data_IF_129958095905
#
_entry.id   IF_129958095905
#
_cell.length_a   1.000
_cell.length_b   1.000
_cell.length_c   1.000
_cell.angle_alpha   90.00
_cell.angle_beta   90.00
_cell.angle_gamma   90.00
#
_symmetry.space_group_name_H-M   'P 1'
#
loop_
_entity.id
_entity.type
_entity.pdbx_description
1 polymer ?
#
# COMPACT_ATOMS: atom_id res chain seq x y z
N UNK A 1 5.51 11.93 -32.19
CA UNK A 1 5.24 13.10 -31.60
C UNK A 1 3.87 14.27 -31.92
N UNK A 2 4.14 14.80 -31.02
CA UNK A 2 2.67 15.81 -30.76
C UNK A 2 3.44 16.65 -32.30
N UNK A 3 2.59 17.17 -33.35
CA UNK A 3 2.91 18.22 -34.44
C UNK A 3 3.03 19.82 -33.65
N UNK A 4 3.81 20.90 -33.63
CA UNK A 4 4.27 21.88 -33.21
C UNK A 4 2.61 22.44 -33.22
N UNK A 5 2.38 23.06 -32.22
CA UNK A 5 1.37 24.06 -32.01
C UNK A 5 1.65 25.16 -33.30
N UNK A 6 0.37 24.87 -34.23
CA UNK A 6 0.80 27.00 -35.42
C UNK A 6 0.34 27.44 -34.08
N UNK A 7 1.82 28.52 -34.11
CA UNK A 7 2.28 29.62 -33.21
C UNK A 7 1.98 30.89 -34.16
N UNK A 8 0.50 30.95 -34.39
CA UNK A 8 -0.33 32.34 -34.34
C UNK A 8 -0.30 33.08 -33.06
N UNK A 9 0.54 34.51 -33.48
CA UNK A 9 1.10 35.53 -32.65
C UNK A 9 -0.45 35.78 -31.47
N UNK A 10 -1.00 35.89 -32.24
CA UNK A 10 -2.59 36.21 -31.72
C UNK A 10 -3.21 35.52 -31.24
N UNK A 11 -3.06 34.30 -31.33
CA UNK A 11 -3.94 32.81 -30.69
C UNK A 11 -3.02 33.11 -29.25
N UNK A 12 -2.00 32.92 -29.16
CA UNK A 12 -0.93 32.52 -27.82
C UNK A 12 -0.99 34.28 -27.55
N UNK A 13 -1.58 35.34 -27.42
CA UNK A 13 -1.86 36.23 -26.65
C UNK A 13 -3.20 36.00 -26.35
N UNK A 14 -4.58 35.90 -26.49
CA UNK A 14 -5.46 34.96 -26.56
C UNK A 14 -5.89 33.69 -25.52
N UNK A 15 -4.49 32.69 -25.45
CA UNK A 15 -4.98 31.88 -24.76
C UNK A 15 -3.95 32.86 -23.57
N UNK A 16 -2.67 33.08 -23.19
CA UNK A 16 -2.12 33.92 -22.03
C UNK A 16 -3.53 34.84 -21.34
N UNK A 17 -3.96 36.04 -22.28
CA UNK A 17 -5.34 36.67 -21.41
C UNK A 17 -6.50 35.38 -20.32
N UNK A 18 -6.69 34.24 -21.06
CA UNK A 18 -7.59 33.16 -20.78
C UNK A 18 -7.25 32.35 -19.52
N UNK A 19 -5.65 32.37 -19.49
CA UNK A 19 -4.68 31.74 -18.32
C UNK A 19 -4.71 32.71 -17.47
N UNK A 20 -4.34 33.70 -17.86
CA UNK A 20 -4.31 35.00 -16.58
C UNK A 20 -5.76 35.48 -15.69
N UNK A 21 -6.75 35.32 -16.46
CA UNK A 21 -8.50 35.43 -16.37
C UNK A 21 -8.74 34.16 -15.29
N UNK A 22 -8.53 32.95 -15.79
CA UNK A 22 -8.76 31.40 -14.90
C UNK A 22 -7.88 31.51 -13.80
N UNK A 23 -6.39 32.42 -13.44
CA UNK A 23 -5.83 32.10 -12.71
C UNK A 23 -6.12 33.12 -11.30
N UNK A 24 -7.06 34.35 -12.13
CA UNK A 24 -6.89 35.38 -11.09
C UNK A 24 -8.58 34.80 -10.56
N UNK A 25 -9.70 34.25 -11.10
CA UNK A 25 -10.73 33.64 -11.13
C UNK A 25 -10.90 32.35 -10.15
N UNK A 26 -9.52 31.45 -10.22
CA UNK A 26 -9.66 30.41 -9.38
C UNK A 26 -8.82 30.05 -8.61
N UNK A 27 -7.53 30.68 -8.42
CA UNK A 27 -6.63 31.01 -7.78
C UNK A 27 -5.27 30.56 -8.98
N UNK A 28 -4.22 31.01 -8.14
CA UNK A 28 -2.19 30.60 -8.61
C UNK A 28 -2.59 29.02 -8.87
N UNK A 29 -1.89 28.51 -10.02
CA UNK A 29 -2.26 26.96 -10.20
C UNK A 29 -3.19 26.30 -10.95
N UNK A 30 -4.63 27.35 -10.74
CA UNK A 30 -6.05 26.85 -11.17
C UNK A 30 -5.73 26.15 -13.00
N UNK A 31 -4.55 26.35 -13.42
CA UNK A 31 -4.53 26.22 -14.94
C UNK A 31 -2.64 26.40 -15.19
N UNK A 32 -2.33 24.87 -15.66
CA UNK A 32 -1.19 25.26 -15.61
C UNK A 32 -0.43 24.39 -16.89
N UNK A 33 0.79 24.81 -17.90
CA UNK A 33 1.51 23.79 -19.34
C UNK A 33 1.69 22.54 -18.10
N UNK A 34 1.64 21.71 -18.68
CA UNK A 34 2.04 20.22 -17.99
C UNK A 34 3.79 19.75 -18.82
N UNK A 35 4.31 20.60 -19.33
CA UNK A 35 5.45 20.66 -19.49
C UNK A 35 6.01 21.61 -18.42
N UNK A 36 5.97 22.50 -18.05
CA UNK A 36 6.00 23.56 -17.09
C UNK A 36 5.92 23.21 -15.61
N UNK A 37 4.91 21.62 -15.09
CA UNK A 37 4.93 21.01 -14.59
C UNK A 37 6.16 20.54 -13.69
N UNK A 38 7.72 20.66 -14.16
CA UNK A 38 8.94 20.31 -13.72
C UNK A 38 8.72 20.11 -12.01
N UNK A 39 7.39 20.00 -11.20
CA UNK A 39 6.83 19.98 -9.61
C UNK A 39 6.39 18.69 -9.77
N UNK A 40 5.94 18.04 -10.87
CA UNK A 40 5.44 16.72 -10.42
C UNK A 40 6.15 15.33 -9.70
N UNK A 41 7.20 15.42 -8.82
CA UNK A 41 7.93 14.27 -8.38
C UNK A 41 6.75 14.18 -7.16
N UNK A 42 5.68 13.45 -7.67
CA UNK A 42 4.69 12.91 -6.21
C UNK A 42 5.58 12.70 -5.09
N UNK A 43 5.46 13.47 -3.90
CA UNK A 43 6.54 12.71 -2.77
C UNK A 43 5.66 11.25 -2.12
N UNK A 44 6.97 10.52 -1.84
CA UNK A 44 6.36 9.26 -1.03
C UNK A 44 6.59 8.94 0.52
N UNK A 45 5.66 8.38 0.88
CA UNK A 45 6.15 7.82 2.31
C UNK A 45 6.44 6.28 2.12
N UNK A 46 7.21 6.35 3.08
CA UNK A 46 8.10 4.67 3.35
C UNK A 46 6.39 3.77 3.73
N UNK A 47 6.59 2.91 3.23
CA UNK A 47 5.65 2.21 3.91
C UNK A 47 6.29 0.85 4.72
N UNK A 48 7.53 1.10 5.21
CA UNK A 48 8.34 -0.23 6.10
C UNK A 48 8.60 -1.19 5.58
N UNK A 49 8.19 -1.19 4.45
CA UNK A 49 8.81 -2.53 3.54
C UNK A 49 9.83 -2.04 2.76
N UNK A 50 10.75 -2.23 2.24
CA UNK A 50 11.58 -1.72 1.04
C UNK A 50 11.54 -2.21 -0.34
N UNK A 51 10.92 -3.77 0.26
CA UNK A 51 10.29 -4.44 -1.12
C UNK A 51 9.66 -3.70 -1.98
N UNK A 52 8.83 -3.61 -1.08
CA UNK A 52 7.21 -2.70 -1.57
C UNK A 52 7.73 -1.17 -1.93
N UNK A 53 8.10 -0.22 -1.58
CA UNK A 53 8.35 0.90 -1.47
C UNK A 53 9.12 0.74 -2.84
N UNK A 54 10.06 -0.06 -3.24
CA UNK A 54 10.46 -0.38 -4.69
C UNK A 54 9.55 -0.59 -5.82
N UNK A 55 8.55 -1.31 -5.38
CA UNK A 55 7.33 -1.77 -6.23
C UNK A 55 6.34 -0.67 -6.78
N UNK A 56 6.23 0.14 -5.42
CA UNK A 56 5.71 1.39 -6.06
C UNK A 56 6.37 2.42 -6.67
N UNK A 57 7.76 2.12 -6.51
CA UNK A 57 8.08 3.87 -7.14
C UNK A 57 9.17 4.50 -6.66
N UNK A 58 9.10 4.15 -5.29
CA UNK A 58 9.70 5.28 -3.87
C UNK A 58 8.87 5.15 -2.95
N UNK A 59 7.78 4.72 -2.89
CA UNK A 59 6.66 4.28 -1.61
C UNK A 59 5.34 5.00 -1.68
N UNK A 60 4.59 4.86 -0.89
CA UNK A 60 2.83 5.31 -0.54
C UNK A 60 3.16 6.62 -1.34
N UNK A 61 2.14 7.29 -2.32
CA UNK A 61 2.47 8.69 -2.30
C UNK A 61 1.33 9.21 -1.53
N UNK A 62 1.99 10.66 -1.62
CA UNK A 62 1.53 12.00 -0.44
C UNK A 62 0.14 12.30 -1.24
N UNK A 63 -0.30 12.63 -0.23
CA UNK A 63 -1.78 13.73 -1.10
C UNK A 63 -2.55 12.79 -2.03
N UNK A 64 -2.75 11.76 -1.82
CA UNK A 64 -3.53 10.87 -2.67
C UNK A 64 -4.68 9.76 -1.62
N UNK A 65 -5.64 8.70 -2.21
CA UNK A 65 -6.13 7.51 -1.63
C UNK A 65 -5.22 6.47 -2.05
N UNK A 66 -5.27 5.55 -1.33
CA UNK A 66 -4.84 4.46 -1.69
C UNK A 66 -5.34 3.23 -0.76
N UNK A 67 -5.79 2.21 -1.28
CA UNK A 67 -6.24 0.79 -0.81
C UNK A 67 -5.77 -0.18 -0.79
N UNK A 68 -6.12 -1.01 0.46
CA UNK A 68 -5.07 -2.24 0.53
C UNK A 68 -6.05 -3.36 0.64
N UNK A 69 -6.14 -4.16 0.36
CA UNK A 69 -7.34 -5.26 0.16
C UNK A 69 -6.82 -6.51 0.24
N UNK A 70 -7.59 -7.60 0.51
CA UNK A 70 -6.75 -9.14 1.02
C UNK A 70 -7.58 -9.57 1.41
N UNK A 71 -7.31 -11.28 2.07
CA UNK A 71 -8.19 -11.96 2.90
C UNK A 71 -7.84 -11.33 4.19
N UNK A 72 -8.73 -11.94 5.24
CA UNK A 72 -8.19 -11.90 6.84
C UNK A 72 -6.69 -12.34 7.04
N UNK A 73 -5.82 -12.00 7.65
CA UNK A 73 -5.08 -11.55 8.33
C UNK A 73 -3.60 -12.24 7.46
N UNK A 74 -4.27 -11.10 6.18
CA UNK A 74 -2.91 -11.11 5.47
C UNK A 74 -2.32 -9.95 5.66
N UNK A 75 -1.97 -9.56 6.76
CA UNK A 75 -0.98 -8.19 7.53
C UNK A 75 -1.57 -6.93 6.86
N UNK A 76 -3.06 -6.60 5.96
CA UNK A 76 -3.14 -5.14 6.16
C UNK A 76 -3.26 -4.20 6.86
N UNK A 77 -3.36 -4.49 8.12
CA UNK A 77 -3.63 -3.36 9.13
C UNK A 77 -1.84 -3.50 9.69
N UNK A 78 -0.89 -3.96 10.04
CA UNK A 78 0.37 -4.73 10.05
C UNK A 78 1.07 -3.56 8.96
N UNK A 79 0.89 -3.62 7.51
CA UNK A 79 1.49 -2.77 6.27
C UNK A 79 0.78 -1.08 6.63
N UNK A 80 -0.65 -1.30 7.17
CA UNK A 80 -1.42 0.16 7.45
C UNK A 80 -0.46 1.23 8.95
N UNK A 81 0.04 0.23 9.62
CA UNK A 81 0.64 0.59 10.89
C UNK A 81 2.08 1.00 10.68
N UNK A 82 2.50 0.51 10.15
CA UNK A 82 3.83 0.53 8.95
C UNK A 82 4.29 2.00 8.95
N UNK A 83 2.92 2.02 7.57
CA UNK A 83 3.25 3.59 6.91
C UNK A 83 2.71 4.89 8.37
N UNK A 84 2.01 4.57 9.42
CA UNK A 84 1.75 5.50 10.16
C UNK A 84 3.13 5.87 11.09
N UNK A 85 3.69 4.23 11.45
CA UNK A 85 4.87 4.61 11.87
C UNK A 85 6.33 5.36 11.23
N UNK A 86 6.08 4.94 10.08
CA UNK A 86 6.98 5.67 9.07
C UNK A 86 6.43 7.22 9.25
N UNK A 87 5.47 8.00 9.22
CA UNK A 87 5.33 9.23 9.23
C UNK A 87 5.29 9.72 10.19
N UNK A 88 5.05 8.87 11.30
CA UNK A 88 5.00 9.70 12.49
C UNK A 88 6.45 9.93 13.09
N UNK A 89 7.61 9.11 12.61
CA UNK A 89 9.22 8.85 13.01
C UNK A 89 9.72 10.57 11.92
N UNK A 90 8.97 10.44 11.08
CA UNK A 90 9.00 11.70 10.05
C UNK A 90 8.96 13.16 10.73
N UNK A 91 8.50 12.59 11.87
CA UNK A 91 7.36 14.01 12.30
C UNK A 91 6.36 14.66 11.89
N UNK A 92 5.46 13.58 11.23
CA UNK A 92 4.33 13.78 11.13
C UNK A 92 2.91 13.46 11.56
N UNK A 93 1.76 14.49 11.81
CA UNK A 93 1.07 13.56 12.27
C UNK A 93 0.02 12.44 11.95
N UNK A 94 0.04 11.22 12.39
CA UNK A 94 -1.36 10.15 11.93
C UNK A 94 -2.57 10.20 12.52
N UNK A 95 -3.36 9.50 11.94
CA UNK A 95 -4.87 9.45 12.40
C UNK A 95 -5.32 7.90 12.04
N UNK A 96 -6.16 7.41 13.13
CA UNK A 96 -6.73 5.53 12.44
C UNK A 96 -8.19 6.00 13.14
N UNK A 97 -8.68 5.60 11.80
CA UNK A 97 -10.29 5.44 11.95
C UNK A 97 -10.46 3.63 12.60
N UNK A 98 -10.47 3.08 13.24
CA UNK A 98 -10.80 2.28 13.20
C UNK A 98 -13.05 1.77 14.02
N UNK A 99 -13.28 1.66 12.01
CA UNK A 99 -14.16 0.88 12.50
C UNK A 99 -14.74 -0.80 12.84
N UNK A 100 -13.89 -1.25 12.88
CA UNK A 100 -13.47 -2.96 13.04
C UNK A 100 -13.37 -3.30 14.30
N UNK A 101 -12.89 -1.97 15.29
CA UNK A 101 -12.95 -1.82 16.54
C UNK A 101 -11.63 -2.94 17.33
N UNK A 102 -10.73 -2.61 16.48
CA UNK A 102 -10.08 -4.02 16.52
C UNK A 102 -8.77 -3.82 16.55
N UNK A 103 -8.32 -2.73 16.69
CA UNK A 103 -6.95 -2.04 17.27
C UNK A 103 -6.34 -2.18 18.51
N UNK A 104 -5.04 -3.11 18.40
CA UNK A 104 -4.13 -3.43 19.72
C UNK A 104 -3.39 -2.52 19.79
N UNK A 105 -3.44 -1.58 20.61
CA UNK A 105 -2.41 -0.57 21.11
C UNK A 105 -0.93 -1.53 21.91
N UNK A 106 -1.13 -2.59 22.31
CA UNK A 106 0.28 -3.05 22.38
C UNK A 106 1.08 -3.70 21.18
N UNK A 107 -0.04 -4.05 20.24
CA UNK A 107 0.87 -4.57 18.80
C UNK A 107 1.43 -3.09 18.08
N UNK A 108 0.57 -2.37 18.25
CA UNK A 108 0.75 -1.16 17.37
C UNK A 108 1.97 -0.53 18.19
N UNK A 109 2.50 -0.84 19.24
CA UNK A 109 3.40 0.16 19.53
C UNK A 109 4.58 -0.38 19.77
N UNK A 110 4.62 -2.14 19.33
CA UNK A 110 5.77 -2.98 19.00
C UNK A 110 6.07 -2.78 17.64
N UNK A 111 5.10 -2.14 16.62
CA UNK A 111 4.91 -2.13 15.14
C UNK A 111 5.75 -0.71 15.20
N UNK A 112 6.21 0.15 16.22
CA UNK A 112 6.88 1.54 16.77
C UNK A 112 6.18 2.11 16.18
N UNK A 113 4.33 2.37 16.24
CA UNK A 113 3.72 3.37 16.54
C UNK A 113 3.96 4.25 17.62
N UNK A 114 3.73 5.54 17.50
CA UNK A 114 3.86 5.96 18.30
C UNK A 114 2.33 6.32 19.35
N UNK A 115 2.12 5.74 20.31
CA UNK A 115 0.63 5.68 21.09
C UNK A 115 0.49 6.91 21.11
N UNK A 116 0.86 7.24 21.91
CA UNK A 116 0.64 8.73 23.25
C UNK A 116 -0.05 10.07 21.61
N UNK A 117 0.24 9.95 20.37
CA UNK A 117 0.19 11.11 19.62
C UNK A 117 -0.17 10.37 18.48
N UNK A 118 -1.02 9.34 18.28
CA UNK A 118 -1.85 8.71 17.26
C UNK A 118 -3.41 8.76 17.90
N UNK A 119 -3.89 9.99 16.73
CA UNK A 119 -5.49 10.04 16.74
C UNK A 119 -5.87 9.28 16.51
N UNK A 120 -6.72 8.82 17.60
CA UNK A 120 -7.55 7.40 17.37
C UNK A 120 -9.11 7.78 17.28
N UNK A 121 -10.36 6.80 15.99
CA UNK A 121 -11.39 7.03 16.25
C UNK A 121 -12.01 5.89 15.88
N UNK A 122 -13.11 5.63 16.97
CA UNK A 122 -14.12 4.40 16.53
C UNK A 122 -15.28 5.23 16.43
N UNK A 123 -15.85 5.16 14.85
CA UNK A 123 -17.38 6.02 14.95
C UNK A 123 -18.48 4.87 15.14
N UNK A 124 -19.76 5.23 15.12
CA UNK A 124 -20.75 4.17 15.29
C UNK A 124 -21.17 3.93 13.92
N UNK A 125 -20.92 5.01 12.84
CA UNK A 125 -21.81 4.69 11.50
C UNK A 125 -20.39 5.64 10.38
N UNK A 126 -21.05 4.52 9.45
CA UNK A 126 -20.19 4.55 7.87
C UNK A 126 -20.14 6.34 8.06
N UNK A 127 -21.22 6.78 8.09
CA UNK A 127 -20.80 8.62 7.60
C UNK A 127 -20.70 9.42 8.84
N UNK A 128 -20.29 9.03 10.16
CA UNK A 128 -19.47 9.36 10.50
C UNK A 128 -18.38 9.33 10.44
N UNK A 129 -17.67 7.78 10.39
CA UNK A 129 -16.42 7.74 10.46
C UNK A 129 -15.42 8.55 8.86
N UNK A 130 -16.50 9.15 7.92
CA UNK A 130 -15.91 9.48 6.70
C UNK A 130 -15.91 11.22 6.46
N UNK A 131 -17.07 11.08 7.54
CA UNK A 131 -16.81 12.76 8.03
C UNK A 131 -15.70 13.02 8.66
N UNK A 132 -15.24 12.48 10.06
CA UNK A 132 -13.75 12.47 10.35
C UNK A 132 -12.82 12.32 9.79
N UNK A 133 -12.67 11.22 8.48
CA UNK A 133 -11.66 11.23 7.54
C UNK A 133 -11.78 12.84 6.78
N UNK A 134 -12.27 12.85 6.16
CA UNK A 134 -12.97 14.79 5.37
C UNK A 134 -12.35 15.69 5.98
N UNK A 135 -12.72 15.89 7.50
CA UNK A 135 -12.40 17.04 8.66
C UNK A 135 -11.11 16.99 8.65
N UNK A 136 -10.47 16.05 9.14
CA UNK A 136 -8.67 15.61 9.25
C UNK A 136 -8.23 16.00 8.19
N UNK A 137 -8.86 15.55 6.79
CA UNK A 137 -7.42 15.84 5.79
C UNK A 137 -8.00 17.53 5.40
N UNK A 138 -8.84 18.06 5.43
CA UNK A 138 -9.35 19.64 5.47
C UNK A 138 -8.41 20.17 6.42
N UNK A 139 -8.18 20.03 7.44
CA UNK A 139 -6.95 20.60 8.22
C UNK A 139 -5.73 20.81 8.05
N UNK A 140 -5.54 19.94 7.34
CA UNK A 140 -4.43 19.91 6.39
C UNK A 140 -2.99 20.25 7.69
N UNK A 141 -3.75 19.39 8.93
CA UNK A 141 -2.67 19.17 10.12
C UNK A 141 -2.31 17.67 9.81
N UNK A 142 -2.70 16.86 9.31
CA UNK A 142 -2.50 15.31 9.38
C UNK A 142 -2.40 15.11 7.80
N UNK A 143 -1.23 14.18 7.73
CA UNK A 143 -0.06 13.94 7.21
C UNK A 143 -0.60 12.57 6.54
N UNK A 144 -1.07 11.15 7.65
CA UNK A 144 -1.53 10.13 7.01
C UNK A 144 -2.94 10.24 7.57
N UNK A 145 -3.64 9.34 7.13
CA UNK A 145 -5.32 8.91 7.95
C UNK A 145 -5.62 7.20 7.28
N UNK A 146 -5.77 6.70 7.81
CA UNK A 146 -6.31 5.36 7.83
C UNK A 146 -7.62 4.86 8.23
N UNK A 147 -8.49 4.46 7.52
CA UNK A 147 -9.48 3.52 7.89
C UNK A 147 -9.79 1.95 7.67
N UNK A 148 -9.40 1.42 8.89
CA UNK A 148 -9.99 0.02 9.09
C UNK A 148 -11.34 -0.56 9.69
N UNK A 149 -12.53 -1.29 8.58
CA UNK A 149 -12.30 -0.74 7.30
C UNK A 149 -13.32 -0.85 6.54
N UNK A 150 -13.21 -0.55 5.21
CA UNK A 150 -14.57 -0.22 4.43
C UNK A 150 -15.28 -0.93 5.13
N UNK A 151 -15.40 -2.37 4.72
CA UNK A 151 -16.32 -3.71 5.13
C UNK A 151 -17.53 -2.91 6.23
N UNK A 152 -16.62 -1.87 7.26
CA UNK A 152 -17.39 -1.94 8.40
C UNK A 152 -17.85 -0.34 8.40
N UNK A 153 -18.05 0.18 7.68
CA UNK A 153 -18.76 1.93 7.06
C UNK A 153 -20.31 1.10 7.23
N UNK A 154 -20.56 0.63 8.36
CA UNK A 154 -21.80 0.49 7.66
C UNK A 154 -23.34 2.02 8.15
N UNK A 155 -23.51 2.00 7.10
CA UNK A 155 -24.51 3.34 6.91
C UNK A 155 -25.68 3.12 7.65
N UNK A 156 -25.72 4.49 8.84
CA UNK A 156 -27.00 5.01 9.56
C UNK A 156 -27.44 4.14 9.77
N UNK A 157 -28.68 4.07 8.59
CA UNK A 157 -29.90 3.78 8.25
C UNK A 157 -29.91 2.18 8.36
N UNK A 158 -29.03 1.00 8.30
CA UNK A 158 -28.41 0.18 7.70
C UNK A 158 -28.75 -0.73 9.38
N UNK A 159 -27.33 0.42 10.62
CA UNK A 159 -27.50 -0.11 11.88
C UNK A 159 -28.97 0.36 12.62
N UNK A 160 -29.73 1.37 11.89
CA UNK A 160 -30.67 1.51 13.10
C UNK A 160 -32.42 0.63 12.40
N UNK A 161 -32.38 0.10 11.19
CA UNK A 161 -33.10 -0.77 9.90
C UNK A 161 -33.03 -2.10 10.88
N UNK A 162 -34.55 -2.95 10.79
CA UNK A 162 -34.29 -4.14 11.15
C UNK A 162 -33.33 -5.48 10.16
N UNK A 163 -32.78 -6.51 10.76
CA UNK A 163 -32.21 -7.38 9.89
C UNK A 163 -32.63 -7.88 8.36
N UNK A 164 -33.83 -7.57 8.40
CA UNK A 164 -34.66 -8.18 7.05
C UNK A 164 -34.84 -6.91 6.24
N UNK A 165 -34.27 -5.84 6.40
CA UNK A 165 -34.35 -4.61 5.65
C UNK A 165 -33.46 -4.75 4.51
N UNK A 166 -34.23 -4.10 3.28
CA UNK A 166 -33.41 -4.22 1.83
C UNK A 166 -33.17 -3.24 1.65
N UNK A 167 -31.43 -3.06 2.41
CA UNK A 167 -30.87 -1.48 1.91
C UNK A 167 -30.15 -2.07 0.52
N UNK A 168 -29.80 -2.30 -0.59
CA UNK A 168 -29.41 -2.42 -1.59
C UNK A 168 -28.44 -0.87 -1.96
N UNK A 169 -27.15 -1.52 -1.56
CA UNK A 169 -25.98 -0.34 -2.48
C UNK A 169 -25.85 1.27 -1.48
N UNK A 170 -26.76 0.58 -0.60
CA UNK A 170 -26.61 2.13 0.76
C UNK A 170 -25.18 2.62 0.49
N UNK A 171 -24.36 1.82 1.07
CA UNK A 171 -22.74 1.74 1.49
C UNK A 171 -21.54 2.14 0.15
N UNK A 172 -22.00 1.36 -1.01
CA UNK A 172 -21.91 2.24 -2.28
C UNK A 172 -22.19 3.60 -2.58
N UNK A 173 -23.38 3.66 -2.16
CA UNK A 173 -23.72 5.44 -2.40
C UNK A 173 -22.89 6.70 -1.39
N UNK A 174 -22.90 5.71 -0.35
CA UNK A 174 -22.00 6.71 0.76
C UNK A 174 -20.59 7.04 0.70
N UNK A 175 -20.45 5.77 0.07
CA UNK A 175 -18.67 5.61 -0.38
C UNK A 175 -18.25 6.80 -1.57
N UNK A 176 -19.10 6.49 -2.28
CA UNK A 176 -19.08 7.76 -3.74
C UNK A 176 -19.24 8.84 -3.26
N UNK A 177 -19.75 9.08 -2.41
CA UNK A 177 -20.32 10.77 -2.25
C UNK A 177 -18.99 11.20 -1.13
N UNK A 178 -18.70 10.38 -0.19
CA UNK A 178 -17.32 10.70 0.26
C UNK A 178 -16.42 11.18 -0.27
N UNK A 179 -16.09 10.13 -1.17
CA UNK A 179 -14.79 10.05 -1.65
C UNK A 179 -14.77 11.10 -2.52
N UNK A 180 -15.69 11.42 -2.85
CA UNK A 180 -15.71 12.65 -4.56
C UNK A 180 -15.22 14.01 -3.35
N UNK A 181 -15.63 13.97 -1.64
CA UNK A 181 -15.58 15.26 -1.26
C UNK A 181 -14.13 15.26 -0.79
N UNK A 182 -13.42 13.81 -0.15
CA UNK A 182 -11.90 13.82 0.36
C UNK A 182 -10.41 14.13 -0.85
N UNK A 183 -11.50 13.47 -1.94
CA UNK A 183 -10.26 13.77 -3.23
C UNK A 183 -9.89 15.22 -3.69
N UNK A 184 -11.01 15.66 -3.58
CA UNK A 184 -10.97 17.64 -3.46
C UNK A 184 -10.30 18.14 -2.61
N UNK A 185 -10.04 17.39 -1.52
CA UNK A 185 -9.14 17.98 -0.19
C UNK A 185 -8.23 17.55 -0.34
N UNK A 186 -7.95 16.07 -0.48
CA UNK A 186 -6.46 15.52 -0.29
C UNK A 186 -5.39 16.19 -1.32
N UNK A 187 -5.44 16.68 -2.42
CA UNK A 187 -4.31 17.19 -2.98
C UNK A 187 -3.94 18.65 -2.80
N UNK A 188 -4.58 19.35 -1.80
CA UNK A 188 -4.28 20.55 -1.36
C UNK A 188 -3.35 20.40 0.36
N UNK A 189 -3.68 19.35 0.99
CA UNK A 189 -3.58 19.18 2.47
C UNK A 189 -2.08 18.47 2.03
N UNK A 190 -1.90 17.49 0.99
CA UNK A 190 -0.65 17.03 1.44
C UNK A 190 -1.10 15.47 2.03
N UNK A 191 -2.45 15.13 2.67
CA UNK A 191 -3.12 14.15 3.81
C UNK A 191 -3.17 12.66 2.52
N UNK A 192 -1.99 12.05 2.99
CA UNK A 192 -2.80 10.35 1.97
C UNK A 192 -3.63 9.89 3.00
N UNK A 193 -4.73 9.07 2.53
CA UNK A 193 -5.70 8.28 3.12
C UNK A 193 -5.56 7.13 2.48
N UNK A 194 -5.46 5.65 3.62
CA UNK A 194 -5.18 4.76 3.47
C UNK A 194 -7.02 4.05 3.71
N UNK A 195 -7.53 3.13 2.67
CA UNK A 195 -8.10 2.24 3.07
C UNK A 195 -8.28 0.60 2.85
N UNK A 196 -8.39 0.34 4.44
CA UNK A 196 -8.23 -0.67 4.23
C UNK A 196 -9.73 -1.67 4.03
N UNK A 197 -9.57 -2.71 3.40
CA UNK A 197 -10.73 -3.55 2.63
C UNK A 197 -10.73 -4.87 2.91
N UNK A 198 -11.60 -5.63 2.64
CA UNK A 198 -12.11 -7.01 2.58
C UNK A 198 -12.49 -7.06 1.64
N UNK A 199 -12.06 -8.88 1.19
CA UNK A 199 -12.41 -9.48 -0.18
C UNK A 199 -13.41 -10.19 -0.02
N UNK A 200 -14.21 -10.43 -0.82
CA UNK A 200 -15.71 -10.50 -0.78
C UNK A 200 -15.81 -11.73 -2.07
N UNK A 201 -16.66 -12.60 -2.30
CA UNK A 201 -17.17 -13.61 -3.44
C UNK A 201 -18.23 -13.35 -4.13
N UNK A 202 -18.46 -12.55 -5.61
CA UNK A 202 -19.51 -12.17 -6.12
C UNK A 202 -19.96 -13.46 -6.27
N UNK A 203 -21.35 -14.37 -6.36
CA UNK A 203 -22.16 -15.07 -7.07
C UNK A 203 -22.52 -15.06 -8.13
N UNK A 204 -22.28 -16.05 -8.88
CA UNK A 204 -22.37 -16.53 -10.21
C UNK A 204 -21.41 -15.68 -11.71
N UNK A 205 -20.22 -15.68 -11.03
CA UNK A 205 -19.13 -15.68 -12.41
C UNK A 205 -19.00 -16.79 -12.21
N UNK A 206 -18.58 -17.65 -13.89
CA UNK A 206 -18.12 -18.24 -14.39
C UNK A 206 -16.65 -18.35 -14.40
N UNK A 207 -16.69 -16.91 -15.11
CA UNK A 207 -15.60 -16.82 -16.05
C UNK A 207 -14.66 -15.60 -15.63
N UNK A 208 -13.39 -16.30 -14.83
CA UNK A 208 -12.34 -14.74 -14.44
C UNK A 208 -12.30 -15.19 -13.18
N UNK A 209 -12.05 -14.18 -12.07
CA UNK A 209 -11.64 -14.14 -10.64
C UNK A 209 -13.18 -13.62 -9.94
N UNK A 210 -13.66 -14.16 -9.01
CA UNK A 210 -14.82 -14.10 -8.57
C UNK A 210 -14.87 -12.86 -7.36
N UNK A 211 -13.31 -12.44 -7.11
CA UNK A 211 -13.43 -11.98 -6.00
C UNK A 211 -13.32 -10.25 -6.27
N UNK A 212 -13.79 -9.32 -5.40
CA UNK A 212 -14.82 -8.12 -4.88
C UNK A 212 -14.31 -7.96 -4.19
N UNK A 213 -14.23 -6.40 -3.89
CA UNK A 213 -13.76 -5.42 -3.10
C UNK A 213 -15.17 -4.76 -2.50
N UNK A 214 -15.41 -4.48 -1.04
CA UNK A 214 -17.11 -3.74 -0.61
C UNK A 214 -16.82 -2.28 -0.43
N UNK A 215 -17.90 -1.73 0.03
CA UNK A 215 -18.09 -0.47 -0.60
C UNK A 215 -18.62 0.27 -2.39
N UNK A 216 -18.54 -0.83 -2.71
CA UNK A 216 -18.75 -1.15 -4.67
C UNK A 216 -17.46 -0.41 -5.26
N UNK A 217 -17.48 0.41 -6.64
CA UNK A 217 -16.78 0.78 -7.32
C UNK A 217 -15.65 1.84 -7.51
N UNK A 218 -16.59 2.57 -6.57
CA UNK A 218 -15.62 4.35 -6.32
C UNK A 218 -14.30 4.26 -5.56
N UNK A 219 -14.26 3.33 -4.41
CA UNK A 219 -12.69 3.31 -4.32
C UNK A 219 -11.76 2.98 -5.27
N UNK A 220 -12.25 2.00 -6.17
CA UNK A 220 -11.45 1.60 -7.34
C UNK A 220 -10.80 2.40 -8.37
N UNK A 221 -11.82 3.48 -8.21
CA UNK A 221 -11.48 4.62 -9.30
C UNK A 221 -10.87 5.93 -9.03
N UNK A 222 -10.74 6.09 -7.88
CA UNK A 222 -10.18 7.06 -6.47
C UNK A 222 -8.73 7.10 -6.55
N UNK A 223 -8.91 5.44 -6.04
CA UNK A 223 -7.57 5.64 -5.90
C UNK A 223 -6.30 5.51 -6.35
N UNK A 224 -5.27 6.29 -6.00
CA UNK A 224 -4.02 6.13 -6.91
C UNK A 224 -3.34 5.11 -6.92
N UNK A 225 -3.40 4.29 -5.83
CA UNK A 225 -2.63 2.69 -5.48
C UNK A 225 -3.71 1.71 -5.00
N UNK A 226 -3.38 0.31 -5.52
CA UNK A 226 -4.13 -0.45 -4.91
C UNK A 226 -3.30 -1.71 -4.79
N UNK A 227 -3.45 -2.10 -3.73
CA UNK A 227 -2.08 -3.32 -3.05
C UNK A 227 -3.19 -4.56 -2.80
N UNK A 228 -2.84 -5.91 -3.25
CA UNK A 228 -3.40 -6.87 -3.34
C UNK A 228 -2.46 -7.63 -2.26
N UNK A 229 -2.80 -7.56 -1.11
CA UNK A 229 -1.95 -8.45 -0.40
C UNK A 229 -1.90 -9.67 0.11
N UNK A 230 -1.88 -10.85 0.27
CA UNK A 230 -1.86 -12.00 0.80
C UNK A 230 -0.76 -12.67 1.18
N UNK A 231 -1.46 -13.53 2.15
CA UNK A 231 -0.11 -14.73 2.96
C UNK A 231 -0.28 -15.70 1.26
N UNK A 232 1.17 -15.74 1.41
CA UNK A 232 1.61 -17.12 0.57
C UNK A 232 2.54 -18.17 1.29
N UNK A 233 2.77 -17.98 2.40
CA UNK A 233 3.69 -18.89 3.53
C UNK A 233 3.13 -18.77 4.82
N UNK A 234 3.06 -19.89 5.81
CA UNK A 234 3.34 -19.91 6.94
C UNK A 234 4.68 -20.11 7.57
N UNK A 235 5.84 -18.92 8.43
CA UNK A 235 6.68 -19.24 9.00
C UNK A 235 6.62 -20.33 9.68
N UNK A 236 7.74 -21.54 9.90
CA UNK A 236 7.55 -22.27 11.18
C UNK A 236 8.94 -22.80 11.23
N UNK A 237 8.90 -22.83 13.16
CA UNK A 237 10.59 -23.15 13.38
C UNK A 237 9.89 -24.70 13.41
N UNK A 238 11.01 -25.41 13.13
CA UNK A 238 10.64 -27.31 13.90
C UNK A 238 9.99 -27.43 15.26
N UNK A 239 10.56 -26.39 16.35
CA UNK A 239 9.91 -26.51 18.05
C UNK A 239 9.10 -25.73 18.65
N UNK A 240 8.66 -24.39 17.70
CA UNK A 240 8.48 -23.30 18.44
C UNK A 240 6.97 -22.74 17.93
N UNK A 241 6.50 -23.41 17.04
CA UNK A 241 5.29 -23.86 16.03
C UNK A 241 5.30 -22.28 14.98
N UNK A 242 4.41 -21.54 14.63
CA UNK A 242 4.33 -20.30 13.66
C UNK A 242 4.98 -18.87 14.38
N UNK A 243 5.98 -18.57 13.90
CA UNK A 243 6.21 -17.62 14.38
C UNK A 243 6.53 -15.97 13.13
N UNK A 244 5.22 -16.43 12.26
CA UNK A 244 5.37 -15.46 11.32
C UNK A 244 4.69 -15.87 9.87
N UNK A 245 4.31 -15.02 9.02
CA UNK A 245 3.85 -15.57 7.74
C UNK A 245 4.79 -14.56 6.34
N UNK A 246 4.72 -15.13 5.31
CA UNK A 246 5.60 -14.54 4.17
C UNK A 246 4.28 -13.73 3.34
N UNK A 247 4.09 -12.81 3.33
CA UNK A 247 2.75 -11.94 2.77
C UNK A 247 3.70 -11.81 1.24
N UNK A 248 2.64 -11.44 0.47
CA UNK A 248 2.95 -11.00 -1.09
C UNK A 248 2.19 -9.93 -1.52
N UNK A 249 2.65 -9.08 -1.28
CA UNK A 249 1.85 -7.56 -2.20
C UNK A 249 1.99 -7.21 -3.65
N UNK A 250 0.82 -6.98 -4.48
CA UNK A 250 0.75 -6.92 -6.07
C UNK A 250 0.25 -5.88 -6.05
N UNK A 251 0.90 -4.86 -6.98
CA UNK A 251 0.41 -3.32 -6.85
C UNK A 251 -0.77 -3.49 -7.68
N UNK A 252 -1.95 -3.64 -7.83
CA UNK A 252 -2.87 -4.02 -8.73
C UNK A 252 -3.10 -2.56 -9.39
N UNK A 253 -2.94 -1.54 -8.78
CA UNK A 253 -3.24 -0.24 -9.62
C UNK A 253 -2.06 0.92 -9.07
N UNK A 254 -1.19 1.05 -10.34
CA UNK A 254 -0.33 2.56 -9.82
C UNK A 254 -0.63 3.62 -10.61
N UNK A 255 -0.51 4.99 -10.49
CA UNK A 255 -1.19 6.09 -11.27
C UNK A 255 0.02 6.92 -10.91
N UNK A 256 1.34 6.02 -10.39
CA UNK A 256 2.51 7.41 -10.02
C UNK A 256 3.40 6.55 -10.60
N UNK A 257 3.84 5.64 -10.35
CA UNK A 257 4.91 4.46 -11.02
C UNK A 257 4.10 3.30 -11.70
N UNK A 258 4.87 2.49 -12.81
CA UNK A 258 4.39 1.62 -13.48
C UNK A 258 3.82 0.36 -12.52
N UNK A 259 2.71 -0.02 -12.45
CA UNK A 259 1.39 -0.78 -12.13
C UNK A 259 2.18 -2.45 -12.01
N UNK A 260 1.65 -3.37 -11.35
CA UNK A 260 1.82 -4.70 -12.01
C UNK A 260 3.26 -5.67 -11.16
N UNK A 261 4.06 -4.41 -10.49
CA UNK A 261 5.05 -5.28 -9.52
C UNK A 261 4.54 -5.66 -8.43
N UNK A 262 5.48 -6.46 -8.09
CA UNK A 262 5.13 -7.65 -7.11
C UNK A 262 6.38 -7.22 -5.88
N UNK A 263 5.99 -7.14 -4.06
CA UNK A 263 6.73 -7.38 -3.49
C UNK A 263 6.26 -8.44 -2.39
N UNK A 264 7.09 -9.14 -2.04
CA UNK A 264 7.41 -10.24 -0.98
C UNK A 264 8.06 -9.43 0.39
N UNK A 265 7.64 -9.69 1.54
CA UNK A 265 7.95 -9.50 3.01
C UNK A 265 7.76 -10.68 3.89
N UNK A 266 8.34 -10.92 5.47
CA UNK A 266 7.61 -11.64 6.02
C UNK A 266 7.42 -10.85 7.23
N UNK A 267 6.06 -10.85 7.80
CA UNK A 267 5.64 -10.18 9.10
C UNK A 267 5.55 -11.77 10.08
N UNK A 268 6.61 -10.96 11.04
CA UNK A 268 7.09 -12.01 11.99
C UNK A 268 5.83 -11.19 13.03
N UNK A 269 5.17 -12.47 13.64
CA UNK A 269 4.12 -11.75 15.21
C UNK A 269 4.96 -10.91 16.27
N UNK A 270 3.97 -10.19 16.72
CA UNK A 270 4.51 -9.37 17.63
C UNK A 270 5.57 -8.59 17.02
N UNK A 271 6.66 -8.81 15.91
CA UNK A 271 7.66 -7.92 15.19
C UNK A 271 7.20 -6.97 13.99
N UNK A 272 6.09 -7.08 13.22
CA UNK A 272 6.00 -6.50 12.44
C UNK A 272 6.64 -6.95 11.16
N UNK A 273 6.40 -5.96 9.80
CA UNK A 273 7.80 -6.71 8.98
C UNK A 273 8.88 -6.62 9.14
N UNK A 274 9.59 -7.22 8.29
CA UNK A 274 11.11 -7.88 8.99
C UNK A 274 11.71 -7.26 7.42
N UNK A 275 12.50 -6.14 8.10
CA UNK A 275 13.32 -5.18 7.44
C UNK A 275 14.61 -5.47 6.97
N UNK A 276 14.88 -6.61 7.87
CA UNK A 276 16.24 -7.17 7.10
C UNK A 276 16.22 -8.28 6.61
N UNK A 277 14.86 -8.88 6.40
CA UNK A 277 14.38 -9.99 5.60
C UNK A 277 14.36 -9.58 4.35
N UNK A 278 13.79 -8.32 4.53
CA UNK A 278 13.57 -7.63 3.05
C UNK A 278 14.71 -7.27 2.37
N UNK A 279 16.18 -6.61 2.95
CA UNK A 279 17.39 -6.58 2.80
C UNK A 279 17.99 -7.81 2.17
N UNK A 280 18.12 -9.14 2.73
CA UNK A 280 18.19 -9.93 2.51
C UNK A 280 18.08 -10.50 1.29
N UNK A 281 16.88 -10.64 1.06
CA UNK A 281 16.23 -10.87 -0.31
C UNK A 281 16.62 -10.22 -1.24
N UNK A 282 16.50 -8.69 -1.18
CA UNK A 282 16.94 -8.23 -1.93
C UNK A 282 18.84 -7.68 -2.18
N UNK A 283 19.43 -8.23 -1.26
CA UNK A 283 20.69 -8.71 -1.83
C UNK A 283 21.27 -9.95 -2.06
N UNK A 284 20.58 -11.09 -2.29
CA UNK A 284 19.91 -11.97 -3.04
C UNK A 284 20.23 -11.91 -4.56
N UNK A 285 19.02 -11.04 -4.84
CA UNK A 285 18.44 -10.77 -6.28
C UNK A 285 19.81 -9.89 -6.62
N UNK A 286 20.27 -8.66 -6.37
CA UNK A 286 20.84 -7.77 -6.88
C UNK A 286 22.66 -8.43 -6.81
N UNK A 287 22.50 -10.02 -6.21
CA UNK A 287 23.78 -10.38 -6.43
C UNK A 287 24.56 -9.41 -5.49
N UNK A 288 24.56 -9.27 -4.45
CA UNK A 288 25.42 -8.47 -3.36
C UNK A 288 25.43 -9.73 -2.46
N UNK A 289 24.74 -10.45 -1.97
CA UNK A 289 24.81 -11.99 -1.37
C UNK A 289 24.59 -13.06 -2.40
N UNK A 290 25.53 -13.67 -2.16
CA UNK A 290 25.67 -14.95 -3.24
C UNK A 290 25.02 -16.45 -2.46
N UNK A 291 24.08 -16.68 -2.76
CA UNK A 291 23.53 -18.05 -2.50
C UNK A 291 23.90 -19.39 -3.32
N UNK A 292 24.90 -20.15 -2.17
CA UNK A 292 25.49 -21.52 -3.34
C UNK A 292 24.49 -22.25 -2.62
N UNK A 293 23.40 -23.14 -3.03
CA UNK A 293 22.89 -24.29 -2.02
C UNK A 293 22.24 -23.62 -1.10
N UNK A 294 22.25 -24.16 0.41
CA UNK A 294 22.00 -23.54 1.24
C UNK A 294 22.54 -22.38 2.09
N UNK A 295 23.77 -21.89 1.21
CA UNK A 295 25.09 -21.23 2.31
C UNK A 295 24.77 -19.79 1.58
N UNK A 296 24.95 -18.72 2.35
CA UNK A 296 24.88 -17.18 1.66
C UNK A 296 26.04 -16.60 2.06
N UNK A 297 26.53 -16.17 1.23
CA UNK A 297 27.81 -15.45 0.99
C UNK A 297 28.28 -13.83 0.54
N UNK A 298 28.81 -13.70 1.18
CA UNK A 298 29.51 -11.64 1.01
C UNK A 298 30.91 -12.00 0.52
N UNK A 299 31.37 -10.89 -0.66
CA UNK A 299 32.80 -11.03 -0.95
C UNK A 299 33.80 -12.22 -1.13
N UNK A 300 32.86 -13.59 -1.19
CA UNK A 300 33.96 -14.81 -1.46
C UNK A 300 33.79 -15.58 0.02
N UNK A 301 33.05 -14.86 1.18
CA UNK A 301 33.22 -15.15 2.56
C UNK A 301 32.13 -15.84 2.57
N UNK A 302 31.75 -17.23 3.34
CA UNK A 302 30.38 -17.52 3.86
C UNK A 302 30.00 -16.98 5.55
N UNK A 303 28.94 -16.28 5.19
CA UNK A 303 27.91 -16.04 6.53
C UNK A 303 27.09 -16.35 7.28
N UNK A 304 26.01 -17.43 6.55
CA UNK A 304 25.56 -18.24 7.40
C UNK A 304 25.07 -19.26 6.41
N UNK A 305 24.32 -20.80 7.12
CA UNK A 305 23.54 -21.23 6.29
C UNK A 305 22.00 -21.19 6.16
N UNK A 306 21.56 -21.14 5.33
CA UNK A 306 20.03 -20.69 5.13
C UNK A 306 19.72 -19.44 5.82
N UNK A 307 18.78 -18.59 4.78
CA UNK A 307 17.73 -17.41 4.86
C UNK A 307 17.50 -16.78 6.45
N UNK A 308 16.90 -17.59 7.23
CA UNK A 308 16.96 -17.32 8.25
C UNK A 308 17.98 -17.12 9.42
N UNK A 309 19.26 -17.89 9.18
CA UNK A 309 20.10 -17.41 9.92
C UNK A 309 21.04 -16.31 9.21
N UNK A 310 21.33 -16.04 8.03
CA UNK A 310 21.68 -15.02 7.39
C UNK A 310 20.86 -13.76 8.22
N UNK A 311 19.78 -13.41 8.28
CA UNK A 311 18.86 -12.51 9.28
C UNK A 311 19.62 -12.59 10.30
N UNK A 312 19.63 -13.22 11.11
CA UNK A 312 20.11 -13.51 12.37
C UNK A 312 21.43 -12.86 12.14
N UNK A 313 22.40 -13.29 11.46
CA UNK A 313 23.95 -12.78 10.83
C UNK A 313 23.40 -11.22 11.13
N UNK A 314 22.53 -10.65 10.31
CA UNK A 314 22.12 -9.45 9.98
C UNK A 314 21.96 -8.56 11.52
N UNK A 315 21.17 -9.19 11.98
CA UNK A 315 20.64 -8.30 13.68
C UNK A 315 21.77 -8.52 14.19
N UNK A 316 22.97 -9.56 14.52
CA UNK A 316 24.13 -9.67 15.28
C UNK A 316 25.69 -8.47 14.80
N UNK A 317 25.43 -8.35 13.90
CA UNK A 317 26.21 -7.37 12.72
C UNK A 317 25.65 -5.92 12.17
N UNK A 318 24.87 -5.02 13.12
CA UNK A 318 24.42 -3.48 12.38
C UNK A 318 25.55 -3.32 11.61
N UNK A 319 27.03 -3.33 11.63
CA UNK A 319 27.62 -2.43 10.35
C UNK A 319 27.60 -2.74 9.31
N UNK A 320 27.99 -4.24 9.14
CA UNK A 320 27.55 -5.27 7.83
C UNK A 320 25.90 -5.04 7.42
N UNK A 321 25.36 -5.16 8.10
CA UNK A 321 24.11 -5.04 7.69
C UNK A 321 23.90 -3.52 6.72
N UNK A 322 24.68 -2.23 7.65
CA UNK A 322 24.48 -0.98 6.91
C UNK A 322 25.20 -0.93 5.59
N UNK A 323 26.52 -1.45 5.54
CA UNK A 323 27.29 -2.01 4.30
C UNK A 323 26.17 -2.80 3.58
N UNK A 324 26.28 -3.76 3.68
CA UNK A 324 25.08 -4.20 2.71
C UNK A 324 23.42 -3.13 2.11
N UNK A 325 22.81 -2.80 2.78
CA UNK A 325 21.87 -1.99 2.45
C UNK A 325 22.51 -0.90 1.56
N UNK A 326 23.74 -0.38 1.52
CA UNK A 326 24.52 0.52 1.14
C UNK A 326 24.87 0.04 -0.69
N UNK A 327 25.50 -1.17 -0.63
CA UNK A 327 25.71 -2.04 -1.58
C UNK A 327 24.32 -1.77 -2.73
N UNK A 328 22.85 -2.66 -1.96
CA UNK A 328 21.99 -2.81 -2.64
C UNK A 328 21.35 -1.78 -3.04
N UNK A 329 21.55 -0.41 -2.65
CA UNK A 329 20.53 0.80 -2.92
C UNK A 329 21.83 1.52 -4.31
N UNK A 330 23.30 1.28 -4.21
CA UNK A 330 23.95 1.27 -5.37
C UNK A 330 23.62 0.44 -6.33
N UNK A 331 23.37 -0.70 -5.97
CA UNK A 331 23.26 -1.71 -7.27
C UNK A 331 21.62 -1.58 -7.67
N UNK A 332 20.68 -0.99 -7.21
CA UNK A 332 19.00 -0.85 -7.65
C UNK A 332 19.53 0.49 -8.61
N UNK A 333 20.55 1.47 -7.71
CA UNK A 333 20.62 2.88 -8.62
C UNK A 333 21.37 2.86 -10.29
N UNK A 334 22.18 1.47 -10.35
CA UNK A 334 22.43 0.74 -11.28
C UNK A 334 21.98 0.30 -12.70
N UNK A 335 20.56 0.05 -11.53
CA UNK A 335 19.41 -0.71 -12.70
C UNK A 335 19.49 -1.66 -12.83
N UNK A 336 19.84 -2.19 -11.40
CA UNK A 336 19.55 -3.61 -11.25
C UNK A 336 18.14 -4.52 -11.29
N UNK A 337 17.64 -5.41 -11.70
CA UNK A 337 16.42 -6.15 -12.29
C UNK A 337 15.89 -6.74 -10.97
N UNK A 338 15.05 -6.56 -10.16
CA UNK A 338 14.83 -7.15 -9.22
C UNK A 338 13.10 -7.76 -8.93
N UNK A 339 12.38 -8.54 -8.72
CA UNK A 339 11.11 -8.84 -8.54
C UNK A 339 10.13 -8.00 -8.18
N UNK A 340 10.79 -7.50 -7.01
CA UNK A 340 10.06 -6.02 -6.63
C UNK A 340 9.84 -4.91 -7.94
N UNK A 341 10.93 -4.47 -8.65
CA UNK A 341 11.04 -3.41 -10.21
C UNK A 341 10.68 -4.15 -11.36
N UNK A 342 10.47 -5.38 -11.31
CA UNK A 342 9.90 -6.56 -12.66
C UNK A 342 8.40 -6.75 -12.96
N UNK A 343 8.05 -6.90 -14.18
CA UNK A 343 6.45 -7.68 -14.37
C UNK A 343 6.31 -8.09 -14.66
N UNK A 344 6.25 -9.20 -13.75
CA UNK A 344 6.67 -10.84 -13.99
C UNK A 344 4.56 -11.41 -14.45
N UNK A 345 4.62 -11.94 -15.68
CA UNK A 345 3.36 -12.54 -16.38
C UNK A 345 2.84 -13.39 -15.23
N UNK A 346 1.63 -13.42 -14.54
CA UNK A 346 0.84 -14.23 -13.80
C UNK A 346 0.59 -15.45 -14.37
N UNK A 347 1.46 -16.39 -13.66
CA UNK A 347 1.34 -17.72 -13.80
C UNK A 347 0.18 -18.50 -12.84
N UNK A 348 -1.21 -18.39 -13.85
CA UNK A 348 -2.29 -19.22 -13.35
C UNK A 348 -2.82 -20.39 -12.91
N UNK A 349 -1.98 -20.86 -11.97
CA UNK A 349 -1.72 -21.94 -11.97
C UNK A 349 -1.41 -22.36 -10.18
N UNK A 350 -2.78 -22.06 -9.68
CA UNK A 350 -3.56 -22.72 -8.86
C UNK A 350 -4.37 -24.20 -9.34
N UNK A 351 -3.99 -25.11 -9.59
CA UNK A 351 -4.58 -26.20 -10.07
C UNK A 351 -4.07 -27.93 -8.87
N UNK A 352 -4.64 -27.86 -8.10
CA UNK A 352 -5.06 -29.02 -7.00
C UNK A 352 -4.88 -29.91 -8.21
N UNK A 353 -3.66 -30.74 -7.71
CA UNK A 353 -3.03 -32.06 -8.29
C UNK A 353 -4.07 -32.81 -7.48
N UNK A 354 -5.18 -33.29 -8.07
CA UNK A 354 -5.99 -34.31 -7.91
C UNK A 354 -5.21 -35.79 -8.14
N UNK A 355 -4.32 -36.42 -7.70
CA UNK A 355 -3.96 -37.44 -7.93
C UNK A 355 -5.00 -38.54 -8.08
N UNK A 356 -5.51 -38.96 -9.24
CA UNK A 356 -5.92 -40.13 -9.71
C UNK A 356 -5.61 -41.46 -9.22
N UNK A 357 -5.92 -42.04 -8.42
CA UNK A 357 -5.39 -42.70 -7.85
C UNK A 357 -6.11 -43.99 -9.04
N UNK A 358 -5.38 -45.35 -9.78
CA UNK A 358 -5.72 -46.31 -10.18
C UNK A 358 -6.87 -47.17 -9.22
N UNK A 359 -7.75 -47.49 -9.94
CA UNK A 359 -8.52 -49.19 -9.43
C UNK A 359 -8.85 -49.73 -10.48
N UNK A 360 -8.24 -50.94 -10.66
CA UNK A 360 -8.71 -51.80 -11.75
C UNK A 360 -10.20 -52.15 -11.72
N UNK A 361 -11.39 -52.55 -12.63
CA UNK A 361 -11.84 -53.67 -12.91
C UNK A 361 -13.39 -53.20 -13.94
#
# INVERSE_FOLDING_TARGET
MATPITNSPEKEKALNLVLKQIERSFGKGAIMRLGDATRMKVETIRSGAITLDLALGGGLPKGRIIEIYGPESSGKTTLALHAVSEVQKSGGVAAFVDAEHALDPTYSAALGVDIENLLVSQPDTGESALEIVDQLVRSAAVDIVVIDSVAALVPRAEIEGEMGDNQVGLQARLMSKALRKIAGNIGKSGCTVIFLNQLRQKIGITYGSPEVTTGGNALKFYASVRLDIRRIQTLKKSNEGEYGIRAKVKVAKNKVAPPFRIAEFDIIFGQGISRLGCLVDLAEQTKVILRKGAWYSHNGDNIAQGRDNTVKYLVEHPEFAENIEQQVRQALDMGAVVSANSVAPMDSKDGDSIEAGDEEA
#
